data_IF_967149593047
#
_entry.id   IF_967149593047
#
_cell.length_a   1.000
_cell.length_b   1.000
_cell.length_c   1.000
_cell.angle_alpha   90.00
_cell.angle_beta   90.00
_cell.angle_gamma   90.00
#
_symmetry.space_group_name_H-M   'P 1'
#
loop_
_entity.id
_entity.type
_entity.pdbx_description
1 polymer ?
#
# COMPACT_ATOMS: atom_id res chain seq x y z
N UNK A 1 11.44 -5.13 -13.32
CA UNK A 1 9.79 -4.37 -13.01
C UNK A 1 9.30 -5.04 -13.79
N UNK A 2 8.07 -5.11 -13.06
CA UNK A 2 6.73 -5.60 -13.65
C UNK A 2 6.04 -4.41 -14.38
N UNK A 3 5.88 -4.63 -15.28
CA UNK A 3 5.43 -3.39 -16.41
C UNK A 3 3.73 -3.06 -15.77
N UNK A 4 3.46 -1.96 -16.45
CA UNK A 4 2.19 -1.02 -15.58
C UNK A 4 0.68 -2.27 -16.17
N UNK A 5 0.48 -2.98 -17.77
CA UNK A 5 -0.45 -4.15 -17.50
C UNK A 5 0.08 -5.43 -17.03
N UNK A 6 0.78 -5.56 -16.74
CA UNK A 6 0.93 -6.85 -15.97
C UNK A 6 0.81 -6.38 -14.52
N UNK A 7 1.11 -5.38 -14.05
CA UNK A 7 1.15 -4.71 -12.32
C UNK A 7 -0.82 -4.73 -12.15
N UNK A 8 -1.22 -4.04 -12.99
CA UNK A 8 -2.88 -4.03 -13.15
C UNK A 8 -3.58 -5.57 -13.15
N UNK A 9 -3.13 -6.04 -13.97
CA UNK A 9 -3.52 -8.06 -13.61
C UNK A 9 -3.40 -8.82 -12.09
N UNK A 10 -2.50 -8.25 -11.90
CA UNK A 10 -1.59 -8.66 -10.64
C UNK A 10 -2.35 -8.18 -9.24
N UNK A 11 -2.57 -6.80 -9.58
CA UNK A 11 -3.84 -6.31 -8.40
C UNK A 11 -5.28 -6.34 -8.31
N UNK A 12 -5.79 -6.98 -9.98
CA UNK A 12 -7.04 -7.15 -10.08
C UNK A 12 -7.61 -8.90 -10.01
N UNK A 13 -6.07 -9.59 -9.90
CA UNK A 13 -5.97 -10.63 -9.10
C UNK A 13 -6.47 -10.98 -7.75
N UNK A 14 -5.18 -10.24 -6.73
CA UNK A 14 -5.12 -10.18 -5.78
C UNK A 14 -6.06 -9.71 -5.06
N UNK A 15 -6.58 -8.46 -5.61
CA UNK A 15 -8.18 -7.39 -5.14
C UNK A 15 -9.17 -8.87 -5.29
N UNK A 16 -9.26 -9.78 -6.25
CA UNK A 16 -10.52 -10.03 -6.28
C UNK A 16 -10.48 -11.37 -5.05
N UNK A 17 -9.57 -11.85 -4.35
CA UNK A 17 -9.64 -12.81 -3.60
C UNK A 17 -9.58 -12.13 -2.30
N UNK A 18 -9.29 -10.77 -2.14
CA UNK A 18 -8.92 -10.05 -0.87
C UNK A 18 -10.89 -9.73 -0.85
N UNK A 19 -11.57 -9.11 -1.85
CA UNK A 19 -13.24 -8.99 -1.85
C UNK A 19 -13.97 -9.66 -1.22
N UNK A 20 -13.71 -11.60 -1.58
CA UNK A 20 -14.18 -12.52 -2.04
C UNK A 20 -14.29 -12.55 -0.10
N UNK A 21 -12.53 -12.95 -0.01
CA UNK A 21 -12.21 -13.06 1.81
C UNK A 21 -13.35 -11.76 2.72
N UNK A 22 -13.09 -10.67 2.41
CA UNK A 22 -13.45 -9.81 3.32
C UNK A 22 -15.23 -9.58 3.72
N UNK A 23 -15.80 -10.10 1.93
CA UNK A 23 -17.13 -10.31 2.06
C UNK A 23 -17.58 -11.52 3.17
N UNK A 24 -16.98 -12.80 2.97
CA UNK A 24 -16.99 -14.00 3.55
C UNK A 24 -16.45 -13.55 5.38
N UNK A 25 -15.97 -12.48 5.46
CA UNK A 25 -15.70 -12.39 7.09
C UNK A 25 -16.43 -11.16 7.68
N UNK A 26 -16.28 -11.41 8.94
CA UNK A 26 -17.17 -10.25 9.24
C UNK A 26 -16.83 -9.65 10.63
N UNK A 27 -17.64 -8.34 11.25
CA UNK A 27 -17.67 -7.76 12.55
C UNK A 27 -16.38 -8.50 13.55
N UNK A 28 -16.56 -9.65 14.18
CA UNK A 28 -15.99 -10.74 14.50
C UNK A 28 -14.19 -10.58 13.92
N UNK A 29 -13.88 -10.83 12.80
CA UNK A 29 -12.82 -11.50 12.43
C UNK A 29 -12.46 -9.71 12.07
N UNK A 30 -13.15 -8.94 11.23
CA UNK A 30 -12.55 -7.53 11.47
C UNK A 30 -11.92 -7.10 12.27
N UNK A 31 -12.87 -7.54 13.72
CA UNK A 31 -12.21 -7.12 15.40
C UNK A 31 -10.70 -7.72 15.75
N UNK A 32 -10.07 -8.71 15.15
CA UNK A 32 -8.94 -9.34 15.30
C UNK A 32 -7.57 -8.23 15.41
N UNK A 33 -6.88 -8.27 16.12
CA UNK A 33 -5.64 -7.94 15.97
C UNK A 33 -4.88 -8.27 14.59
N UNK A 34 -4.56 -6.76 14.17
CA UNK A 34 -3.40 -7.77 12.61
C UNK A 34 -1.96 -7.72 13.07
N UNK A 35 -1.45 -8.35 11.85
CA UNK A 35 0.18 -7.87 11.93
C UNK A 35 0.72 -6.55 12.46
N UNK A 36 0.01 -5.49 11.40
CA UNK A 36 0.27 -4.17 11.93
C UNK A 36 0.22 -3.87 13.05
N UNK A 37 1.07 -3.38 13.81
CA UNK A 37 0.93 -2.82 15.13
C UNK A 37 0.05 -1.94 15.70
N UNK A 38 -0.72 -1.99 16.61
CA UNK A 38 -2.02 -1.14 16.60
C UNK A 38 -3.17 -1.03 16.03
N UNK A 39 -3.16 -2.14 14.89
CA UNK A 39 -4.33 -2.24 14.36
C UNK A 39 -4.77 -3.29 13.90
N UNK A 40 -6.45 -2.86 14.31
CA UNK A 40 -7.36 -4.48 13.65
C UNK A 40 -7.23 -4.66 12.28
N UNK A 41 -7.50 -6.03 12.05
CA UNK A 41 -7.77 -6.22 10.49
C UNK A 41 -9.06 -5.65 9.80
N UNK A 42 -9.62 -4.96 10.60
CA UNK A 42 -10.90 -3.46 9.85
C UNK A 42 -9.68 -2.29 9.56
N UNK A 43 -9.28 -2.18 10.43
CA UNK A 43 -8.09 -1.00 10.28
C UNK A 43 -7.44 -1.25 8.87
N UNK A 44 -6.87 -2.16 8.50
CA UNK A 44 -6.32 -2.60 7.14
C UNK A 44 -7.40 -2.86 5.72
N UNK A 45 -8.33 -3.56 6.89
CA UNK A 45 -9.49 -3.44 5.56
C UNK A 45 -9.84 -1.77 4.96
N UNK A 46 -9.89 -1.24 6.19
CA UNK A 46 -9.83 0.51 5.77
C UNK A 46 -9.26 1.17 5.21
N UNK A 47 -7.40 1.08 5.51
CA UNK A 47 -6.54 1.05 4.61
C UNK A 47 -6.56 0.90 3.39
N UNK A 48 -6.71 -0.27 3.09
CA UNK A 48 -6.69 -0.74 1.61
C UNK A 48 -8.04 -0.18 0.70
N UNK A 49 -9.35 0.50 1.48
CA UNK A 49 -10.16 1.11 0.93
C UNK A 49 -10.04 2.05 0.56
N UNK A 50 -9.74 3.15 1.91
CA UNK A 50 -9.11 4.51 1.96
C UNK A 50 -8.13 4.73 0.79
N UNK A 51 -6.63 3.91 0.28
CA UNK A 51 -5.84 4.11 -0.32
C UNK A 51 -6.03 4.08 -1.63
N UNK A 52 -7.50 3.20 -2.04
CA UNK A 52 -7.91 2.82 -3.45
C UNK A 52 -8.53 4.45 -3.55
N UNK A 53 -9.27 4.90 -2.88
CA UNK A 53 -10.04 6.34 -3.35
C UNK A 53 -8.73 7.64 -3.27
N UNK A 54 -8.08 7.97 -2.37
CA UNK A 54 -6.86 8.88 -3.13
C UNK A 54 -6.24 8.31 -4.52
N UNK A 55 -5.75 7.34 -4.40
CA UNK A 55 -4.95 6.88 -5.39
C UNK A 55 -5.72 7.53 -6.90
N UNK A 56 -7.03 6.61 -6.98
CA UNK A 56 -8.11 6.58 -7.74
C UNK A 56 -8.34 8.79 -8.19
N UNK A 57 -8.29 9.62 -6.99
CA UNK A 57 -8.72 11.04 -7.22
C UNK A 57 -7.48 11.34 -7.60
N UNK A 58 -6.02 11.08 -7.46
CA UNK A 58 -4.74 11.49 -7.77
C UNK A 58 -4.42 11.34 -9.03
N UNK A 59 -4.78 10.36 -9.49
CA UNK A 59 -4.55 9.90 -10.71
C UNK A 59 -5.92 10.13 -11.95
N UNK A 60 -6.82 10.73 -11.38
CA UNK A 60 -7.60 10.97 -12.51
C UNK A 60 -7.63 12.87 -12.57
N UNK A 61 -7.33 13.11 -11.33
CA UNK A 61 -6.95 14.57 -11.23
C UNK A 61 -5.79 14.98 -12.47
N UNK A 62 -4.39 14.39 -11.97
CA UNK A 62 -3.11 14.40 -12.94
C UNK A 62 -3.90 13.88 -14.27
N UNK A 63 -4.58 13.08 -14.89
CA UNK A 63 -4.99 12.91 -16.59
C UNK A 63 -5.48 13.96 -16.76
N UNK A 64 -6.09 14.78 -15.89
CA UNK A 64 -6.61 16.20 -16.35
C UNK A 64 -5.83 17.48 -16.01
N UNK A 65 -4.38 17.30 -15.45
CA UNK A 65 -3.78 18.03 -15.36
C UNK A 65 -3.99 18.82 -14.07
N UNK A 66 -4.68 18.26 -13.54
CA UNK A 66 -5.05 18.98 -11.70
C UNK A 66 -3.47 18.35 -10.98
N UNK A 67 -2.35 19.07 -10.02
CA UNK A 67 -1.56 18.57 -9.45
C UNK A 67 -1.85 18.62 -8.14
N UNK A 68 -2.72 19.41 -7.99
CA UNK A 68 -2.83 19.31 -6.24
C UNK A 68 -3.73 18.82 -5.80
N UNK A 69 -3.43 18.62 -4.27
CA UNK A 69 -3.44 17.33 -3.52
C UNK A 69 -5.03 16.97 -3.66
N UNK A 70 -5.97 16.30 -3.53
CA UNK A 70 -7.28 15.35 -3.42
C UNK A 70 -7.59 16.22 -1.89
N UNK A 71 -9.17 16.29 -2.20
CA UNK A 71 -9.69 17.06 -1.03
C UNK A 71 -9.26 16.10 0.65
N UNK A 72 -9.19 17.27 1.38
CA UNK A 72 -8.75 16.42 2.42
C UNK A 72 -7.28 15.75 2.94
N UNK A 73 -6.36 15.93 1.87
CA UNK A 73 -4.86 15.53 2.04
C UNK A 73 -4.18 16.58 1.94
N UNK A 74 -2.85 16.98 2.48
CA UNK A 74 -1.83 18.09 2.83
C UNK A 74 -1.30 18.54 1.55
N UNK A 75 -1.22 19.78 1.09
CA UNK A 75 -0.35 20.32 0.16
C UNK A 75 1.29 19.54 0.20
N UNK A 76 1.74 18.73 -0.79
CA UNK A 76 3.01 18.54 -0.84
C UNK A 76 4.19 19.25 -0.05
N UNK A 77 4.97 19.22 1.22
CA UNK A 77 5.60 19.77 1.84
C UNK A 77 6.03 19.92 3.36
N UNK A 78 4.21 20.16 3.17
CA UNK A 78 3.30 20.57 4.46
C UNK A 78 3.37 20.17 5.53
N UNK A 79 3.69 18.77 5.35
CA UNK A 79 3.50 17.62 6.61
C UNK A 79 4.65 16.67 6.46
N UNK A 80 5.69 16.39 7.85
CA UNK A 80 6.48 16.19 7.87
C UNK A 80 6.72 14.71 7.74
N UNK A 81 7.71 13.68 7.21
CA UNK A 81 7.46 12.73 6.51
C UNK A 81 7.60 10.99 7.53
N UNK A 82 7.71 12.09 8.69
CA UNK A 82 7.73 11.32 9.94
C UNK A 82 6.34 10.89 10.52
N UNK A 83 5.36 12.29 10.02
CA UNK A 83 4.12 12.08 10.89
C UNK A 83 3.02 11.76 9.49
N UNK A 84 3.87 11.25 8.56
CA UNK A 84 2.88 10.46 7.51
C UNK A 84 2.20 9.09 8.07
N UNK A 85 2.61 8.24 8.92
CA UNK A 85 2.71 6.85 9.18
C UNK A 85 1.41 7.34 10.20
N UNK A 86 1.30 7.84 11.36
CA UNK A 86 0.00 8.61 11.97
C UNK A 86 -1.26 8.79 11.22
N UNK A 87 -0.86 10.26 10.10
CA UNK A 87 -1.90 10.64 9.00
C UNK A 87 -2.34 9.34 8.84
N UNK A 88 -1.75 7.96 7.61
CA UNK A 88 -2.38 7.44 7.14
C UNK A 88 -3.11 6.31 8.00
N UNK A 89 -2.68 5.70 9.37
CA UNK A 89 -2.74 5.08 10.60
C UNK A 89 -4.82 6.05 11.02
N UNK A 90 -4.57 7.18 10.79
CA UNK A 90 -5.95 7.72 11.65
C UNK A 90 -6.81 7.66 10.20
N UNK A 91 -6.46 8.08 8.81
CA UNK A 91 -7.33 8.02 7.57
C UNK A 91 -7.64 6.56 7.33
N UNK A 92 -7.05 5.25 7.48
CA UNK A 92 -7.59 4.12 7.82
C UNK A 92 -8.93 3.85 8.56
N UNK A 93 -8.44 4.31 9.89
CA UNK A 93 -9.25 4.16 10.92
C UNK A 93 -10.67 4.64 11.06
N UNK A 94 -10.56 6.22 10.19
CA UNK A 94 -11.73 7.05 10.14
C UNK A 94 -12.34 6.26 8.86
N UNK A 95 -11.90 5.69 7.89
CA UNK A 95 -12.56 5.38 6.93
C UNK A 95 -13.63 3.63 7.27
N UNK A 96 -12.38 3.26 8.14
CA UNK A 96 -13.73 1.69 8.70
C UNK A 96 -14.44 2.14 9.50
N UNK A 97 -14.39 3.19 10.59
CA UNK A 97 -15.19 4.12 11.72
C UNK A 97 -16.12 3.99 10.87
N UNK A 98 -16.16 5.35 9.42
CA UNK A 98 -17.44 5.27 8.77
C UNK A 98 -18.09 4.40 8.10
N UNK A 99 -17.41 3.57 7.77
CA UNK A 99 -18.09 2.37 7.10
C UNK A 99 -19.14 1.60 7.85
N UNK A 100 -18.64 1.19 9.20
CA UNK A 100 -19.17 0.47 10.63
C UNK A 100 -19.78 -0.77 9.73
N UNK A 101 -20.59 -1.25 10.10
CA UNK A 101 -20.67 -2.25 9.59
C UNK A 101 -21.21 -2.75 8.05
N UNK A 102 -21.07 -1.91 7.37
CA UNK A 102 -20.90 -2.10 5.67
C UNK A 102 -19.66 -1.62 5.29
N UNK A 103 -18.65 -1.98 5.92
CA UNK A 103 -16.52 -1.57 5.75
C UNK A 103 -16.55 -2.89 3.85
N UNK A 104 -17.54 -3.95 4.21
CA UNK A 104 -16.85 -4.89 3.11
C UNK A 104 -17.43 -4.31 1.43
N UNK A 105 -18.55 -3.56 1.80
CA UNK A 105 -19.36 -2.97 0.28
C UNK A 105 -18.69 -1.43 0.05
N UNK A 106 -18.54 -0.94 1.05
CA UNK A 106 -17.51 0.16 1.08
C UNK A 106 -15.79 0.02 0.32
N UNK A 107 -15.47 -1.04 0.78
CA UNK A 107 -14.00 -1.11 0.45
C UNK A 107 -13.87 -1.73 -1.13
N UNK A 108 -15.22 -2.36 -1.01
CA UNK A 108 -15.17 -3.26 -3.00
C UNK A 108 -15.35 -2.15 -3.27
N UNK A 109 -16.96 -1.21 -2.63
CA UNK A 109 -17.12 -0.13 -4.08
C UNK A 109 -15.84 0.94 -4.28
N UNK A 110 -14.71 1.24 -3.35
CA UNK A 110 -13.53 2.25 -3.53
C UNK A 110 -12.52 1.29 -4.58
N UNK A 111 -12.14 -0.05 -4.66
CA UNK A 111 -11.26 -0.80 -5.02
C UNK A 111 -12.01 -0.94 -6.46
N UNK A 112 -13.10 -1.61 -6.47
CA UNK A 112 -14.15 -0.98 -8.12
C UNK A 112 -13.93 -0.35 -9.00
N UNK A 113 -13.83 1.08 -8.31
CA UNK A 113 -13.58 2.24 -8.75
C UNK A 113 -12.38 2.41 -9.03
N UNK A 114 -11.37 2.13 -8.69
CA UNK A 114 -10.24 2.48 -8.70
C UNK A 114 -9.52 1.22 -10.25
N UNK A 115 -10.04 0.10 -10.06
CA UNK A 115 -10.36 -0.93 -11.12
C UNK A 115 -10.18 0.21 -12.21
N UNK A 116 -11.55 0.66 -12.12
CA UNK A 116 -12.43 1.44 -13.19
C UNK A 116 -11.54 2.58 -13.48
N UNK A 117 -10.72 3.24 -13.00
CA UNK A 117 -10.01 4.30 -13.34
C UNK A 117 -8.85 3.22 -14.00
N UNK A 118 -7.74 2.71 -13.27
CA UNK A 118 -6.58 1.87 -13.86
C UNK A 118 -6.95 1.51 -15.62
N UNK A 119 -8.19 0.71 -15.36
CA UNK A 119 -9.34 0.15 -17.00
C UNK A 119 -9.11 1.44 -18.11
N UNK A 120 -9.66 2.47 -18.20
CA UNK A 120 -9.91 3.68 -18.67
C UNK A 120 -8.74 4.54 -18.65
N UNK A 121 -7.52 4.17 -17.99
CA UNK A 121 -6.29 5.20 -18.11
C UNK A 121 -5.70 5.02 -19.53
N UNK A 122 -5.36 5.98 -20.40
CA UNK A 122 -4.94 5.59 -21.72
C UNK A 122 -3.24 5.53 -21.62
N UNK A 123 -2.51 5.15 -22.61
CA UNK A 123 -1.23 4.68 -22.52
C UNK A 123 -0.51 6.11 -22.17
N UNK A 124 -0.68 6.90 -22.78
CA UNK A 124 0.08 8.40 -22.49
C UNK A 124 -0.30 8.97 -21.31
N UNK A 125 -1.05 8.63 -20.17
CA UNK A 125 -1.81 9.34 -19.08
C UNK A 125 -0.92 8.71 -18.15
N UNK A 126 -0.30 7.42 -18.07
CA UNK A 126 0.71 6.95 -17.66
C UNK A 126 1.58 7.29 -16.62
N UNK A 127 2.31 8.67 -18.21
CA UNK A 127 3.47 9.56 -17.63
C UNK A 127 2.89 10.93 -16.81
N UNK A 128 1.69 11.30 -17.17
CA UNK A 128 1.13 12.27 -16.31
C UNK A 128 1.60 12.39 -14.76
N UNK A 129 2.22 13.59 -14.27
CA UNK A 129 2.14 13.81 -12.84
C UNK A 129 0.78 13.68 -12.40
N UNK A 130 1.29 12.99 -11.14
CA UNK A 130 -0.55 13.01 -10.27
C UNK A 130 0.09 13.05 -8.78
N UNK A 131 -0.78 14.01 -7.53
CA UNK A 131 -0.22 14.06 -6.60
C UNK A 131 0.28 12.77 -5.63
N UNK A 132 1.41 12.90 -4.74
CA UNK A 132 1.77 12.06 -4.18
C UNK A 132 2.13 12.66 -2.51
N UNK A 133 2.28 11.96 -1.72
CA UNK A 133 2.70 12.65 -0.24
C UNK A 133 4.13 13.11 -0.24
N UNK A 134 5.30 11.99 -0.94
CA UNK A 134 6.30 12.49 -1.23
C UNK A 134 6.73 13.67 -2.25
N UNK A 135 5.72 14.61 -3.08
CA UNK A 135 5.49 14.94 -4.21
C UNK A 135 5.32 14.76 -5.32
N UNK A 136 5.33 15.21 -6.30
CA UNK A 136 4.61 14.62 -8.02
C UNK A 136 4.78 13.43 -8.73
N UNK A 137 4.18 12.71 -8.84
CA UNK A 137 4.50 11.55 -9.43
C UNK A 137 3.97 10.76 -10.54
N UNK A 138 4.83 9.98 -11.52
CA UNK A 138 3.46 9.50 -12.68
C UNK A 138 2.53 8.77 -12.24
N UNK A 139 1.89 8.34 -12.78
CA UNK A 139 0.11 7.77 -12.64
C UNK A 139 0.70 6.05 -12.62
N UNK A 140 1.37 5.84 -13.24
CA UNK A 140 2.13 4.24 -13.40
C UNK A 140 2.90 4.32 -11.90
N UNK A 141 2.96 5.14 -11.03
CA UNK A 141 3.64 4.62 -9.49
C UNK A 141 2.90 4.10 -8.80
N UNK A 142 1.63 4.58 -9.16
CA UNK A 142 0.01 4.46 -8.09
C UNK A 142 -0.10 2.53 -8.32
N UNK A 143 0.05 2.36 -9.67
CA UNK A 143 0.22 0.89 -9.82
C UNK A 143 0.98 0.09 -8.85
N UNK A 144 2.44 0.51 -8.77
CA UNK A 144 3.38 -0.08 -8.03
C UNK A 144 3.10 0.18 -6.98
N UNK A 145 3.09 0.71 -6.65
CA UNK A 145 2.49 0.75 -4.85
C UNK A 145 1.46 0.16 -4.68
N UNK A 146 0.20 0.15 -5.29
CA UNK A 146 -0.74 -0.61 -4.95
C UNK A 146 -0.52 -2.15 -4.92
N UNK A 147 0.00 -2.85 -6.17
CA UNK A 147 0.36 -4.10 -5.77
C UNK A 147 1.05 -4.56 -4.25
N UNK A 148 2.09 -3.60 -3.97
CA UNK A 148 2.79 -3.95 -2.73
C UNK A 148 1.73 -3.92 -1.49
N UNK A 149 0.83 -2.81 -1.24
CA UNK A 149 -0.40 -2.68 -0.48
C UNK A 149 -1.47 -4.07 -0.85
N UNK A 150 -1.96 -3.70 -1.55
CA UNK A 150 -2.65 -5.44 -1.77
C UNK A 150 -2.36 -6.62 -1.18
N UNK A 151 -1.07 -7.31 -1.57
CA UNK A 151 0.30 -8.28 -1.21
C UNK A 151 0.43 -8.46 -0.58
N UNK A 152 0.77 -7.27 0.30
CA UNK A 152 1.11 -7.00 1.80
C UNK A 152 -0.13 -7.80 3.02
N UNK A 153 -0.78 -6.68 2.98
CA UNK A 153 -2.13 -6.00 3.59
C UNK A 153 -3.09 -7.51 3.35
N UNK A 154 -3.19 -7.93 2.18
CA UNK A 154 -3.79 -9.31 2.14
C UNK A 154 -3.33 -10.21 3.16
N UNK A 155 -2.28 -10.53 3.51
CA UNK A 155 -1.54 -10.93 4.11
C UNK A 155 -1.85 -11.53 5.71
N UNK A 156 -1.99 -9.48 6.39
CA UNK A 156 -2.06 -8.71 7.03
C UNK A 156 -3.39 -9.19 7.73
N UNK A 157 -4.35 -9.26 6.87
CA UNK A 157 -6.03 -9.23 6.76
C UNK A 157 -6.51 -11.07 7.39
N UNK A 158 -5.59 -11.80 6.56
CA UNK A 158 -5.86 -13.76 6.23
C UNK A 158 -5.01 -13.75 7.77
N UNK A 159 -4.53 -13.80 8.11
CA UNK A 159 -3.05 -14.21 9.04
C UNK A 159 -4.04 -14.20 10.17
N UNK A 160 -4.82 -13.37 10.85
CA UNK A 160 -5.34 -13.94 12.32
C UNK A 160 -6.52 -14.77 12.72
N UNK A 161 -6.79 -15.28 11.42
CA UNK A 161 -7.97 -16.49 11.15
C UNK A 161 -6.99 -17.80 10.17
N UNK A 162 -5.92 -17.55 9.90
CA UNK A 162 -5.51 -18.86 9.12
C UNK A 162 -4.00 -18.03 9.00
N UNK A 163 -2.98 -19.05 10.35
CA UNK A 163 -1.57 -19.18 10.46
C UNK A 163 -1.08 -19.26 9.12
N UNK A 164 -1.37 -20.21 8.41
CA UNK A 164 -0.78 -20.79 7.58
C UNK A 164 -0.90 -19.69 6.10
N UNK A 165 -1.84 -18.37 6.34
CA UNK A 165 -1.54 -17.80 4.82
C UNK A 165 -0.61 -17.60 4.45
N UNK A 166 -0.36 -17.14 3.31
CA UNK A 166 0.87 -16.69 2.42
C UNK A 166 0.84 -16.19 1.31
N UNK A 167 1.71 -15.50 0.76
CA UNK A 167 1.37 -14.59 -0.70
C UNK A 167 1.37 -15.39 -1.71
N UNK A 168 1.36 -15.17 -2.66
CA UNK A 168 0.63 -15.92 -4.14
C UNK A 168 2.76 -15.59 -4.69
N UNK A 169 2.90 -16.99 -5.03
CA UNK A 169 3.89 -17.39 -5.23
C UNK A 169 4.14 -16.15 -6.63
N UNK A 170 3.06 -15.74 -7.78
CA UNK A 170 3.68 -14.49 -8.45
C UNK A 170 3.77 -13.40 -8.36
N UNK A 171 3.30 -13.19 -7.08
CA UNK A 171 3.23 -11.54 -6.31
C UNK A 171 4.50 -11.63 -5.59
N UNK A 172 5.25 -12.63 -5.24
CA UNK A 172 6.32 -12.33 -4.10
C UNK A 172 7.56 -11.83 -4.65
N UNK A 173 7.92 -12.23 -6.00
CA UNK A 173 8.69 -11.56 -6.62
C UNK A 173 8.54 -10.17 -6.90
N UNK A 174 7.22 -9.76 -7.02
CA UNK A 174 7.12 -7.94 -6.94
C UNK A 174 7.32 -7.26 -6.14
N UNK A 175 7.01 -8.18 -4.92
CA UNK A 175 6.73 -7.62 -3.38
C UNK A 175 8.68 -7.52 -3.01
N UNK A 176 9.64 -8.16 -3.00
CA UNK A 176 11.13 -8.50 -2.98
C UNK A 176 11.81 -7.38 -4.17
N UNK A 177 11.11 -6.94 -5.75
CA UNK A 177 11.96 -6.16 -5.69
C UNK A 177 11.17 -4.44 -5.00
N UNK A 178 10.41 -4.31 -4.49
CA UNK A 178 10.35 -3.17 -4.09
C UNK A 178 10.92 -3.09 -2.19
N UNK A 179 11.47 -4.16 -2.54
CA UNK A 179 11.88 -4.21 -0.73
C UNK A 179 13.08 -3.05 -0.60
N UNK A 180 14.52 -3.30 -1.71
CA UNK A 180 15.59 -2.12 -1.71
C UNK A 180 15.18 -0.31 -1.34
N UNK A 181 13.97 -0.08 -2.04
CA UNK A 181 13.32 1.06 -1.74
C UNK A 181 12.45 1.52 -0.61
N UNK A 182 12.06 0.75 0.35
CA UNK A 182 11.47 0.47 1.44
C UNK A 182 12.69 0.78 2.32
N UNK A 183 13.56 -0.61 2.34
CA UNK A 183 14.58 -0.38 3.43
C UNK A 183 15.13 0.53 3.61
N UNK A 184 15.71 1.28 2.24
CA UNK A 184 16.31 2.45 2.06
C UNK A 184 15.63 3.29 2.61
N UNK A 185 14.43 3.57 2.51
CA UNK A 185 13.23 4.84 3.03
C UNK A 185 13.43 4.88 4.67
N UNK A 186 13.18 3.35 5.31
CA UNK A 186 13.51 3.17 6.65
C UNK A 186 14.62 3.23 7.27
N UNK A 187 15.71 2.80 6.58
CA UNK A 187 16.81 3.26 7.08
C UNK A 187 17.69 4.38 7.23
N UNK A 188 16.56 5.34 6.38
CA UNK A 188 16.91 6.43 6.84
C UNK A 188 16.74 7.98 7.63
N UNK A 189 15.12 7.13 8.43
CA UNK A 189 14.36 8.25 8.83
C UNK A 189 14.21 7.85 10.52
N UNK A 190 14.85 6.86 10.58
CA UNK A 190 14.56 6.37 12.36
C UNK A 190 15.98 6.08 13.14
N UNK A 191 17.36 5.85 12.08
CA UNK A 191 18.41 5.59 13.12
C UNK A 191 18.88 7.58 13.59
N UNK A 192 18.22 7.29 14.53
CA UNK A 192 18.97 8.72 15.52
C UNK A 192 20.67 8.24 15.75
N UNK A 193 21.17 9.66 15.47
CA UNK A 193 22.59 9.43 15.46
C UNK A 193 23.30 8.94 17.02
N UNK A 194 22.94 8.56 17.96
CA UNK A 194 23.19 7.70 19.21
C UNK A 194 23.30 6.09 19.25
N UNK A 195 22.86 5.64 17.70
CA UNK A 195 22.86 3.81 18.05
C UNK A 195 24.30 3.73 17.15
N UNK A 196 24.80 2.75 17.44
CA UNK A 196 25.96 1.65 17.33
C UNK A 196 25.61 1.30 15.67
N UNK A 197 26.71 1.88 14.83
CA UNK A 197 26.46 1.13 13.15
C UNK A 197 26.25 0.16 13.73
N UNK A 198 25.41 -0.47 12.40
CA UNK A 198 24.99 -1.91 12.36
C UNK A 198 24.62 -2.20 11.09
N UNK A 199 24.59 -3.47 10.50
CA UNK A 199 24.75 -3.98 9.57
C UNK A 199 23.41 -5.19 9.13
N UNK A 200 22.46 -4.75 8.37
CA UNK A 200 21.30 -5.82 8.46
C UNK A 200 21.38 -6.60 7.16
N UNK A 201 21.48 -7.71 7.51
CA UNK A 201 21.58 -8.81 6.19
C UNK A 201 20.01 -9.45 6.32
N UNK A 202 19.11 -8.76 4.72
CA UNK A 202 17.96 -9.22 4.68
C UNK A 202 18.30 -10.90 3.14
N UNK A 203 17.73 -11.52 3.31
CA UNK A 203 17.59 -12.85 2.33
C UNK A 203 16.58 -13.49 2.44
N UNK A 204 16.36 -14.22 1.28
CA UNK A 204 15.15 -15.51 1.15
C UNK A 204 15.84 -16.34 1.44
N UNK A 205 14.75 -17.66 2.11
CA UNK A 205 15.41 -18.72 2.44
C UNK A 205 14.52 -19.84 0.88
N UNK A 206 13.71 -19.38 0.23
CA UNK A 206 12.81 -20.06 -0.70
C UNK A 206 13.86 -20.12 -2.48
N UNK A 207 13.21 -20.51 -3.46
CA UNK A 207 13.33 -20.70 -4.64
C UNK A 207 13.87 -18.69 -5.40
N UNK A 208 13.67 -18.11 -4.73
CA UNK A 208 13.71 -16.23 -5.24
C UNK A 208 15.13 -15.95 -4.64
N UNK A 209 16.22 -15.63 -5.05
CA UNK A 209 17.38 -15.12 -5.07
C UNK A 209 17.35 -14.02 -4.92
N UNK A 210 16.94 -13.44 -3.64
CA UNK A 210 17.36 -12.08 -3.17
C UNK A 210 18.20 -12.02 -1.93
N UNK A 211 19.21 -11.31 -2.19
CA UNK A 211 19.99 -10.44 -0.75
C UNK A 211 20.13 -9.13 -1.06
N UNK A 212 20.08 -8.38 0.48
CA UNK A 212 19.89 -6.78 0.65
C UNK A 212 20.73 -7.18 2.06
N UNK A 213 22.06 -6.04 1.96
CA UNK A 213 22.38 -5.61 3.02
C UNK A 213 21.88 -4.07 3.15
N UNK A 214 21.66 -3.35 4.28
CA UNK A 214 21.23 -2.18 4.96
C UNK A 214 22.44 -1.77 6.09
N UNK A 215 22.50 -0.94 6.06
CA UNK A 215 23.46 -0.21 6.83
C UNK A 215 22.72 0.90 7.89
N UNK A 216 22.81 0.96 9.15
CA UNK A 216 21.74 1.69 9.87
C UNK A 216 22.87 2.66 11.02
N UNK A 217 23.04 3.98 10.89
CA UNK A 217 24.00 4.56 11.95
C UNK A 217 25.19 4.49 11.55
N UNK A 218 25.54 4.69 10.33
CA UNK A 218 26.83 5.19 10.07
C UNK A 218 26.72 6.21 8.98
N UNK A 219 27.98 7.19 9.26
CA UNK A 219 28.53 8.52 8.01
C UNK A 219 28.51 7.40 6.72
N UNK A 220 28.28 7.35 5.85
CA UNK A 220 29.18 7.06 4.41
C UNK A 220 30.41 7.58 4.02
#
# INVERSE_FOLDING_TARGET
MVSTPEGIKLIAAETAQLKDYVRDSGPEQWNLDSPCEDWTVGDVIGHLGWAAEFFGDSISNGRSGITSPPPGLPEIGSMPIVELPDFIARMAKEYARSADANLSDAFTSSVDRLEGIFASTKDDDWSKDCWGFRGLQPASAFVTTRISEVVIHSWDIRFPSDPKASLAPESVSVVLNRLPVWLNSLGLADFKSNQSPARYRFRTTGAADFRRDVFAGGKE
#
